data_IF_108445895965
#
_entry.id   IF_108445895965
#
_cell.length_a   1.000
_cell.length_b   1.000
_cell.length_c   1.000
_cell.angle_alpha   90.00
_cell.angle_beta   90.00
_cell.angle_gamma   90.00
#
_symmetry.space_group_name_H-M   'P 1'
#
loop_
_entity.id
_entity.type
_entity.pdbx_description
1 polymer ?
#
# COMPACT_ATOMS: atom_id res chain seq x y z
N UNK A 1 2.78 -59.46 -23.50
CA UNK A 1 2.60 -58.26 -22.17
C UNK A 1 4.22 -57.15 -22.31
N UNK A 2 3.66 -56.23 -23.07
CA UNK A 2 4.93 -55.20 -22.94
C UNK A 2 4.26 -53.82 -21.87
N UNK A 3 5.92 -53.84 -21.05
CA UNK A 3 5.60 -53.11 -19.97
C UNK A 3 6.44 -51.78 -20.61
N UNK A 4 5.99 -50.66 -20.81
CA UNK A 4 5.77 -49.70 -21.43
C UNK A 4 6.99 -48.32 -20.12
N UNK A 5 7.65 -48.49 -20.27
CA UNK A 5 8.83 -47.38 -19.04
C UNK A 5 8.69 -46.23 -19.72
N UNK A 6 7.91 -45.52 -18.77
CA UNK A 6 8.01 -43.42 -18.58
C UNK A 6 9.46 -43.05 -18.77
N UNK A 7 9.15 -42.76 -19.74
CA UNK A 7 10.68 -41.64 -19.74
C UNK A 7 10.92 -40.60 -18.62
N UNK A 8 11.87 -41.01 -17.83
CA UNK A 8 12.32 -39.98 -16.42
C UNK A 8 11.80 -38.67 -17.20
N UNK A 9 11.50 -37.62 -16.28
CA UNK A 9 11.50 -36.26 -16.64
C UNK A 9 12.68 -36.08 -15.64
N UNK A 10 13.76 -35.60 -16.11
CA UNK A 10 14.50 -35.06 -15.47
C UNK A 10 14.56 -33.37 -15.46
N UNK A 11 13.81 -33.01 -13.71
CA UNK A 11 13.59 -32.18 -14.10
C UNK A 11 14.71 -31.11 -14.17
N UNK A 12 14.47 -29.98 -14.88
CA UNK A 12 15.77 -28.69 -15.38
C UNK A 12 15.48 -28.32 -14.02
N UNK A 13 16.64 -27.99 -12.93
CA UNK A 13 16.92 -27.32 -12.14
C UNK A 13 16.64 -25.96 -12.60
N UNK A 14 15.56 -25.51 -12.23
CA UNK A 14 15.70 -23.93 -12.63
C UNK A 14 16.19 -23.31 -12.02
N UNK A 15 17.43 -22.20 -12.21
CA UNK A 15 17.98 -21.56 -11.11
C UNK A 15 17.11 -20.08 -11.44
N UNK A 16 16.60 -20.07 -9.83
CA UNK A 16 16.25 -18.61 -9.68
C UNK A 16 16.97 -17.75 -9.53
N UNK A 17 18.06 -18.14 -9.50
CA UNK A 17 18.99 -16.48 -9.32
C UNK A 17 19.34 -16.60 -10.33
N UNK A 18 19.76 -16.85 -11.12
CA UNK A 18 19.76 -16.55 -12.78
C UNK A 18 18.73 -15.95 -13.61
N UNK A 19 17.83 -16.69 -12.93
CA UNK A 19 16.29 -15.61 -13.67
C UNK A 19 16.14 -14.07 -12.98
N UNK A 20 16.24 -14.50 -11.72
CA UNK A 20 16.59 -13.00 -10.80
C UNK A 20 17.70 -12.01 -11.33
N UNK A 21 18.56 -12.37 -11.65
CA UNK A 21 19.41 -11.42 -12.16
C UNK A 21 19.27 -11.04 -13.79
N UNK A 22 18.75 -11.56 -14.91
CA UNK A 22 18.05 -11.40 -16.11
C UNK A 22 16.97 -10.05 -15.51
N UNK A 23 16.19 -10.31 -14.81
CA UNK A 23 15.30 -9.25 -14.95
C UNK A 23 15.67 -8.05 -13.70
N UNK A 24 16.82 -8.35 -12.94
CA UNK A 24 17.39 -7.40 -12.56
C UNK A 24 18.71 -6.40 -12.53
N UNK A 25 18.36 -5.27 -13.54
CA UNK A 25 20.23 -5.18 -13.83
C UNK A 25 21.10 -4.90 -12.75
N UNK A 26 22.27 -5.72 -12.84
CA UNK A 26 23.56 -5.81 -11.95
C UNK A 26 23.98 -4.49 -11.52
N UNK A 27 23.80 -4.27 -10.29
CA UNK A 27 24.07 -2.70 -9.79
C UNK A 27 25.64 -2.72 -10.22
N UNK A 28 25.54 -1.63 -11.34
CA UNK A 28 27.07 -0.99 -12.11
C UNK A 28 27.92 -0.28 -10.96
N UNK A 29 29.28 -0.76 -11.40
CA UNK A 29 30.04 -0.42 -10.07
C UNK A 29 29.83 1.75 -10.56
N UNK A 30 30.11 2.09 -9.40
CA UNK A 30 30.22 3.98 -9.87
C UNK A 30 31.39 3.91 -10.64
N UNK A 31 31.31 4.53 -11.45
CA UNK A 31 31.74 5.25 -12.99
C UNK A 31 33.15 5.94 -12.29
N UNK A 32 34.82 5.14 -12.52
CA UNK A 32 35.30 5.58 -11.91
C UNK A 32 36.11 7.13 -12.47
N UNK A 33 35.23 7.27 -14.04
CA UNK A 33 35.70 9.29 -13.75
C UNK A 33 35.03 9.74 -13.24
N UNK A 34 33.91 9.41 -12.64
CA UNK A 34 33.00 10.69 -11.76
C UNK A 34 33.51 10.41 -10.47
N UNK A 35 34.17 9.30 -9.71
CA UNK A 35 34.81 8.90 -8.48
C UNK A 35 36.33 10.02 -8.74
N UNK A 36 36.82 9.88 -10.12
CA UNK A 36 38.60 11.25 -9.53
C UNK A 36 37.67 12.95 -9.96
N UNK A 37 36.80 13.01 -10.69
CA UNK A 37 36.05 14.55 -10.77
C UNK A 37 35.62 14.76 -9.34
N UNK A 38 35.16 13.79 -8.49
CA UNK A 38 34.63 14.20 -7.30
C UNK A 38 35.53 14.49 -6.16
N UNK A 39 36.87 13.68 -6.17
CA UNK A 39 38.22 13.72 -5.57
C UNK A 39 38.51 15.09 -5.99
N UNK A 40 38.54 14.94 -7.14
CA UNK A 40 40.07 16.39 -7.65
C UNK A 40 38.80 17.89 -6.77
N UNK A 41 37.66 17.58 -7.35
CA UNK A 41 36.05 18.70 -6.51
C UNK A 41 37.00 19.37 -5.30
N UNK A 42 36.96 17.87 -4.51
CA UNK A 42 37.18 18.12 -2.59
C UNK A 42 38.47 18.47 -2.68
N UNK A 43 39.76 18.54 -3.15
CA UNK A 43 40.67 18.73 -3.10
C UNK A 43 40.72 20.48 -3.42
N UNK A 44 40.18 20.94 -4.53
CA UNK A 44 40.41 22.10 -4.80
C UNK A 44 39.66 23.01 -3.63
N UNK A 45 38.38 22.34 -3.26
CA UNK A 45 37.23 23.25 -1.98
C UNK A 45 38.73 23.84 -0.88
N UNK A 46 39.90 22.96 -0.58
CA UNK A 46 40.39 23.24 0.40
C UNK A 46 41.41 24.32 0.22
N UNK A 47 41.34 25.17 -0.20
CA UNK A 47 42.09 26.06 -0.64
C UNK A 47 42.13 27.47 -1.47
N UNK A 48 41.20 28.50 -1.38
CA UNK A 48 41.60 29.76 -1.34
C UNK A 48 40.68 30.54 -0.73
N UNK A 49 40.73 31.50 0.09
CA UNK A 49 40.06 32.36 0.11
C UNK A 49 40.02 33.48 -1.05
N UNK A 50 38.81 34.53 -1.00
CA UNK A 50 38.31 35.67 -2.38
C UNK A 50 37.86 35.03 -3.55
N UNK A 51 36.69 35.75 -3.88
CA UNK A 51 36.26 36.28 -4.14
C UNK A 51 36.57 36.22 -6.31
N UNK A 52 35.93 35.07 -6.76
CA UNK A 52 35.58 35.46 -8.04
C UNK A 52 33.73 34.91 -8.78
N UNK A 53 33.46 35.32 -8.72
CA UNK A 53 32.03 35.14 -9.53
C UNK A 53 32.24 34.21 -10.52
N UNK A 54 32.08 32.69 -10.07
CA UNK A 54 32.13 31.44 -11.22
C UNK A 54 30.56 32.35 -11.82
N UNK A 55 30.61 32.25 -13.13
CA UNK A 55 28.84 31.86 -13.79
C UNK A 55 28.55 30.52 -13.88
N UNK A 56 28.21 30.25 -12.94
CA UNK A 56 27.60 28.63 -13.25
C UNK A 56 27.18 28.76 -14.90
N UNK A 57 27.44 27.77 -15.53
CA UNK A 57 27.24 26.52 -16.62
C UNK A 57 25.24 26.78 -16.85
N UNK A 58 24.84 27.54 -17.75
CA UNK A 58 23.13 27.04 -17.94
C UNK A 58 23.03 26.04 -17.26
N UNK A 59 22.30 26.23 -16.06
CA UNK A 59 21.78 24.88 -15.59
C UNK A 59 20.33 24.63 -16.16
N UNK A 60 20.72 23.60 -17.05
CA UNK A 60 19.49 23.10 -17.51
C UNK A 60 18.95 22.94 -16.74
N UNK A 61 17.70 23.78 -17.15
CA UNK A 61 16.13 23.80 -16.70
C UNK A 61 15.53 22.44 -16.92
N UNK A 62 16.24 21.64 -15.95
CA UNK A 62 15.24 20.54 -15.96
C UNK A 62 13.85 21.27 -15.54
N UNK A 63 13.00 20.89 -16.02
CA UNK A 63 11.29 21.32 -16.36
C UNK A 63 11.04 21.16 -14.54
N UNK A 64 10.98 22.47 -14.48
CA UNK A 64 10.31 22.58 -13.23
C UNK A 64 9.01 21.47 -12.51
N UNK A 65 9.19 20.40 -12.81
CA UNK A 65 8.94 19.02 -12.22
C UNK A 65 8.81 19.58 -10.60
N UNK A 66 7.50 20.34 -10.74
CA UNK A 66 6.78 21.14 -9.52
C UNK A 66 6.98 19.64 -8.80
N UNK A 67 7.91 19.23 -7.72
CA UNK A 67 8.10 17.69 -6.94
C UNK A 67 7.18 18.49 -6.34
N UNK A 68 5.84 17.61 -6.81
CA UNK A 68 4.50 17.53 -5.88
C UNK A 68 4.74 16.99 -4.30
N UNK A 69 4.45 18.36 -3.71
CA UNK A 69 4.85 18.11 -2.08
C UNK A 69 4.10 16.93 -1.47
N UNK A 70 4.72 15.80 -1.12
CA UNK A 70 3.89 15.06 -0.58
C UNK A 70 3.80 15.76 0.72
N UNK A 71 4.14 16.22 1.32
CA UNK A 71 3.84 16.87 2.56
C UNK A 71 2.49 17.68 2.77
N UNK A 72 1.20 17.26 3.68
CA UNK A 72 0.85 18.91 3.99
C UNK A 72 0.57 20.09 4.22
N UNK A 73 1.87 20.39 4.60
CA UNK A 73 2.48 21.28 4.74
C UNK A 73 2.31 22.68 3.78
N UNK A 74 2.82 22.39 2.38
CA UNK A 74 2.58 22.83 1.49
C UNK A 74 1.63 23.33 0.99
N UNK A 75 0.32 22.82 1.28
CA UNK A 75 -0.88 23.19 1.44
C UNK A 75 -1.13 24.66 1.39
N UNK A 76 -1.97 25.60 0.79
CA UNK A 76 -2.72 26.79 1.65
C UNK A 76 -3.75 25.79 2.75
N UNK A 77 -4.24 26.81 4.15
CA UNK A 77 -4.75 26.52 5.80
C UNK A 77 -5.90 25.79 4.72
N UNK A 78 -6.84 26.36 3.92
CA UNK A 78 -8.25 25.62 3.45
C UNK A 78 -8.27 24.66 2.86
N UNK A 79 -6.92 24.01 2.13
CA UNK A 79 -6.61 22.85 1.16
C UNK A 79 -6.17 21.80 2.75
N UNK A 80 -5.57 22.16 3.59
CA UNK A 80 -5.37 21.37 4.73
C UNK A 80 -6.38 20.90 5.31
N UNK A 81 -7.44 22.00 5.65
CA UNK A 81 -8.50 21.74 5.99
C UNK A 81 -9.40 20.69 5.23
N UNK A 82 -9.84 20.39 3.80
CA UNK A 82 -10.13 19.71 2.95
C UNK A 82 -9.49 18.41 2.95
N UNK A 83 -7.91 18.40 3.03
CA UNK A 83 -7.20 16.72 3.05
C UNK A 83 -7.70 16.13 4.34
N UNK A 84 -7.86 16.96 5.31
CA UNK A 84 -7.93 16.37 6.82
C UNK A 84 -9.41 15.76 6.91
N UNK A 85 -10.44 16.62 6.45
CA UNK A 85 -12.01 15.87 6.09
C UNK A 85 -12.37 14.71 4.62
N UNK A 86 -11.57 14.69 3.94
CA UNK A 86 -11.04 13.84 3.00
C UNK A 86 -10.53 13.05 4.14
N UNK A 87 -9.50 12.89 4.17
CA UNK A 87 -9.01 11.46 5.28
C UNK A 87 -9.62 11.00 6.50
N UNK A 88 -10.80 11.78 6.94
CA UNK A 88 -11.78 11.31 7.94
C UNK A 88 -12.81 10.36 6.94
N UNK A 89 -13.20 11.34 6.03
CA UNK A 89 -14.15 10.29 4.81
C UNK A 89 -13.69 9.13 4.51
N UNK A 90 -12.49 9.43 3.67
CA UNK A 90 -12.26 8.20 2.75
C UNK A 90 -12.25 7.02 3.23
N UNK A 91 -11.74 6.42 4.87
CA UNK A 91 -12.05 5.17 5.21
C UNK A 91 -13.27 4.41 5.14
N UNK A 92 -14.51 5.31 5.47
CA UNK A 92 -15.85 5.63 4.98
C UNK A 92 -16.08 4.87 3.24
N UNK A 93 -15.41 5.44 2.64
CA UNK A 93 -16.16 5.84 1.60
C UNK A 93 -15.87 4.25 0.91
N UNK A 94 -14.43 3.90 1.08
CA UNK A 94 -13.84 2.61 0.38
C UNK A 94 -14.38 1.42 1.59
N UNK A 95 -14.95 1.50 2.78
CA UNK A 95 -16.19 0.60 3.36
C UNK A 95 -17.37 0.48 2.88
N UNK A 96 -17.43 1.60 2.30
CA UNK A 96 -19.28 1.46 1.50
C UNK A 96 -18.94 0.71 0.19
N UNK A 97 -18.00 1.51 -0.87
CA UNK A 97 -18.90 1.50 -1.97
C UNK A 97 -17.29 0.55 -2.86
N UNK A 98 -16.82 -0.46 -2.16
CA UNK A 98 -15.92 -1.78 -2.30
C UNK A 98 -15.25 -1.68 -3.50
N UNK A 99 -14.72 -0.35 -3.79
CA UNK A 99 -14.51 -0.23 -5.36
C UNK A 99 -13.26 0.63 -5.02
N UNK A 100 -12.18 0.38 -5.24
CA UNK A 100 -10.91 1.03 -5.84
C UNK A 100 -10.94 2.27 -7.05
N UNK A 101 -12.16 2.07 -7.65
CA UNK A 101 -11.92 2.65 -8.87
C UNK A 101 -12.83 4.02 -8.80
N UNK A 102 -13.60 4.49 -6.95
CA UNK A 102 -14.35 5.36 -6.48
C UNK A 102 -13.07 6.41 -5.66
N UNK A 103 -12.08 5.90 -5.59
CA UNK A 103 -10.98 7.19 -5.15
C UNK A 103 -11.15 8.56 -6.17
N UNK A 104 -11.08 8.80 -7.00
CA UNK A 104 -11.42 9.81 -7.74
C UNK A 104 -12.81 10.41 -7.66
N UNK A 105 -13.84 9.26 -8.06
CA UNK A 105 -15.25 10.02 -7.55
C UNK A 105 -15.58 10.36 -6.22
N UNK A 106 -14.89 9.91 -5.35
CA UNK A 106 -15.24 10.28 -3.98
C UNK A 106 -14.46 11.50 -3.46
N UNK A 107 -13.19 11.97 -4.17
CA UNK A 107 -12.61 13.23 -4.10
C UNK A 107 -13.68 14.34 -4.49
N UNK A 108 -13.72 13.78 -5.84
CA UNK A 108 -14.71 14.83 -6.93
C UNK A 108 -15.99 15.45 -6.17
N UNK A 109 -16.79 14.22 -5.72
CA UNK A 109 -18.06 14.19 -5.22
C UNK A 109 -17.62 15.09 -3.43
N UNK A 110 -16.78 15.15 -2.78
CA UNK A 110 -16.47 15.78 -1.69
C UNK A 110 -16.12 17.46 -2.17
N UNK A 111 -15.17 17.22 -2.79
CA UNK A 111 -14.20 18.64 -3.12
C UNK A 111 -15.45 19.55 -3.66
N UNK A 112 -16.86 19.02 -4.69
CA UNK A 112 -18.17 19.54 -4.79
C UNK A 112 -18.64 20.04 -3.74
N UNK A 113 -18.73 19.12 -2.62
CA UNK A 113 -19.82 18.69 -1.87
C UNK A 113 -19.05 20.18 -0.90
N UNK A 114 -18.38 20.58 -0.62
CA UNK A 114 -17.56 21.60 -0.08
C UNK A 114 -17.38 23.17 -0.69
N UNK A 115 -17.85 22.92 -1.81
CA UNK A 115 -17.98 24.09 -2.93
C UNK A 115 -16.57 25.19 -3.24
N UNK A 116 -15.74 24.72 -3.31
CA UNK A 116 -14.60 24.95 -3.43
C UNK A 116 -13.96 25.60 -4.97
N UNK A 117 -13.64 26.59 -5.04
CA UNK A 117 -13.25 27.20 -6.51
C UNK A 117 -12.24 26.21 -7.15
N UNK A 118 -12.77 25.78 -8.17
CA UNK A 118 -12.13 24.29 -9.73
C UNK A 118 -11.01 24.88 -9.77
N UNK A 119 -10.62 26.01 -9.74
CA UNK A 119 -9.12 26.68 -10.25
C UNK A 119 -7.61 25.95 -9.83
N UNK A 120 -8.37 25.80 -8.19
CA UNK A 120 -6.97 25.06 -7.73
C UNK A 120 -7.52 24.11 -7.75
N UNK A 121 -8.11 22.99 -7.75
CA UNK A 121 -8.70 21.57 -7.76
C UNK A 121 -8.25 21.10 -9.07
N UNK A 122 -7.75 21.72 -10.29
CA UNK A 122 -7.36 21.14 -11.17
C UNK A 122 -5.85 21.02 -11.16
N UNK A 123 -5.12 22.16 -10.58
CA UNK A 123 -3.98 22.01 -10.42
C UNK A 123 -3.29 20.78 -9.04
N UNK A 124 -4.06 20.77 -8.36
CA UNK A 124 -3.46 19.71 -7.27
C UNK A 124 -4.14 18.38 -7.04
N UNK A 125 -5.40 18.09 -8.00
CA UNK A 125 -6.00 16.52 -7.70
C UNK A 125 -5.52 15.45 -7.98
N UNK A 126 -3.94 15.32 -8.65
CA UNK A 126 -3.50 14.13 -8.62
C UNK A 126 -2.84 14.00 -7.71
N UNK A 127 -1.96 15.37 -6.84
CA UNK A 127 -0.75 15.43 -5.55
C UNK A 127 -2.13 14.68 -4.71
N UNK A 128 -2.66 15.34 -4.40
CA UNK A 128 -3.86 15.24 -3.45
C UNK A 128 -4.56 13.97 -3.61
N UNK A 129 -5.28 12.87 -4.77
CA UNK A 129 -5.20 11.49 -4.75
C UNK A 129 -3.84 10.84 -4.40
N UNK A 130 -2.76 11.18 -4.54
CA UNK A 130 -1.48 10.34 -4.14
C UNK A 130 -1.35 10.93 -2.33
N UNK A 131 -1.57 12.16 -1.88
CA UNK A 131 -1.06 11.94 -0.46
C UNK A 131 -2.65 10.97 0.09
N UNK A 132 -3.66 10.91 -0.21
CA UNK A 132 -5.04 9.96 0.35
C UNK A 132 -5.00 8.60 -0.36
N UNK A 133 -4.18 8.23 -1.01
CA UNK A 133 -3.73 6.83 -1.61
C UNK A 133 -2.52 6.32 -0.44
N UNK A 134 -1.61 6.80 0.08
CA UNK A 134 -1.07 6.76 0.92
C UNK A 134 -1.35 6.63 1.82
N UNK A 135 -2.25 7.41 2.37
CA UNK A 135 -2.98 7.47 3.93
C UNK A 135 -3.45 5.74 3.64
N UNK A 136 -4.47 5.72 2.87
CA UNK A 136 -5.21 4.15 2.64
C UNK A 136 -4.48 3.50 2.38
N UNK A 137 -3.48 2.98 1.68
CA UNK A 137 -2.11 1.81 1.83
C UNK A 137 -1.65 1.74 3.40
N UNK A 138 -1.84 2.75 4.00
CA UNK A 138 -0.93 3.11 5.76
C UNK A 138 -2.02 1.95 6.75
N UNK A 139 -3.61 2.53 5.89
CA UNK A 139 -4.57 1.95 6.98
C UNK A 139 -4.72 0.24 6.39
N UNK A 140 -4.47 0.05 5.08
CA UNK A 140 -4.82 -1.43 4.97
C UNK A 140 -3.75 -2.09 5.58
N UNK A 141 -2.34 -1.51 5.47
CA UNK A 141 -0.95 -2.17 6.09
C UNK A 141 -1.93 -2.58 7.55
N UNK A 142 -1.86 -1.97 8.56
CA UNK A 142 -2.50 -1.72 9.73
C UNK A 142 -3.21 -2.57 9.86
N UNK A 143 -4.60 -3.04 8.93
CA UNK A 143 -5.83 -3.75 8.79
C UNK A 143 -4.91 -5.47 8.89
N UNK A 144 -3.51 -4.88 7.82
CA UNK A 144 -2.87 -6.34 7.72
C UNK A 144 -2.31 -6.98 8.64
N UNK A 145 -1.67 -5.96 9.35
CA UNK A 145 -1.08 -6.14 10.77
C UNK A 145 -1.87 -6.62 11.71
N UNK A 146 -2.71 -6.36 11.67
CA UNK A 146 -4.62 -6.82 13.19
C UNK A 146 -4.59 -8.00 12.50
N UNK A 147 -5.03 -7.99 11.62
CA UNK A 147 -5.13 -9.76 10.78
C UNK A 147 -4.21 -11.11 10.93
N UNK A 148 -3.08 -10.88 11.23
CA UNK A 148 -1.98 -11.53 11.13
C UNK A 148 -1.72 -12.56 12.38
N UNK A 149 -2.41 -11.67 13.58
CA UNK A 149 -2.01 -12.54 14.51
C UNK A 149 -3.46 -13.31 14.81
N UNK A 150 -4.57 -12.82 14.62
CA UNK A 150 -5.84 -13.45 14.37
C UNK A 150 -6.10 -14.67 13.96
N UNK A 151 -5.62 -14.71 12.25
CA UNK A 151 -5.20 -15.63 11.45
C UNK A 151 -4.33 -16.28 12.04
N UNK A 152 -3.00 -15.90 13.15
CA UNK A 152 -2.31 -17.63 13.16
C UNK A 152 -2.96 -18.19 14.39
N UNK A 153 -3.39 -17.46 15.40
CA UNK A 153 -4.24 -17.85 16.49
C UNK A 153 -5.35 -18.87 15.78
N UNK A 154 -6.35 -18.45 14.88
CA UNK A 154 -7.41 -18.92 14.50
C UNK A 154 -7.16 -20.25 13.66
N UNK A 155 -6.24 -20.30 12.67
CA UNK A 155 -6.40 -21.33 11.16
C UNK A 155 -4.88 -21.79 11.94
N UNK A 156 -4.25 -21.70 12.64
CA UNK A 156 -3.01 -22.39 13.59
C UNK A 156 -1.40 -22.14 12.82
N UNK A 157 -1.74 -20.96 11.75
CA UNK A 157 -0.58 -20.69 10.75
C UNK A 157 0.75 -20.11 11.73
N UNK A 158 1.41 -20.75 12.22
CA UNK A 158 2.50 -20.35 13.14
C UNK A 158 3.26 -19.93 12.64
N UNK A 159 3.75 -18.67 13.07
CA UNK A 159 4.60 -17.62 12.34
C UNK A 159 5.96 -18.39 11.89
N UNK A 160 6.86 -19.32 12.22
CA UNK A 160 7.73 -20.20 12.46
C UNK A 160 8.05 -20.84 11.00
N UNK A 161 6.92 -21.43 10.03
CA UNK A 161 6.82 -22.27 9.11
C UNK A 161 6.77 -21.64 7.66
N UNK A 162 6.84 -20.26 7.54
CA UNK A 162 6.62 -19.56 6.46
C UNK A 162 7.60 -20.18 5.16
N UNK A 163 8.42 -20.70 5.50
CA UNK A 163 9.50 -21.66 4.39
C UNK A 163 9.21 -22.54 4.22
N UNK A 164 8.29 -23.42 5.02
CA UNK A 164 8.09 -24.95 5.18
C UNK A 164 6.57 -25.07 4.35
N UNK A 165 6.86 -25.21 2.93
CA UNK A 165 6.07 -25.76 2.22
C UNK A 165 4.96 -27.49 2.83
N UNK A 166 4.86 -27.20 4.02
CA UNK A 166 3.82 -28.31 4.54
C UNK A 166 2.38 -27.96 4.54
N UNK A 167 1.84 -29.10 3.96
CA UNK A 167 0.71 -28.79 3.25
C UNK A 167 -0.81 -28.19 4.72
N UNK A 168 -0.98 -26.99 4.44
CA UNK A 168 -2.05 -26.83 5.30
C UNK A 168 -3.64 -27.66 4.95
N UNK A 169 -4.11 -28.12 6.18
CA UNK A 169 -4.68 -29.01 5.91
C UNK A 169 -6.00 -28.81 5.76
N UNK A 170 -6.87 -28.89 4.90
CA UNK A 170 -8.23 -28.27 4.07
C UNK A 170 -8.75 -28.45 5.40
N UNK A 171 -8.84 -27.08 5.45
CA UNK A 171 -9.87 -25.69 6.60
C UNK A 171 -11.38 -25.80 5.82
N UNK A 172 -11.61 -26.19 4.31
CA UNK A 172 -12.73 -26.07 3.74
C UNK A 172 -13.94 -27.12 4.08
N UNK A 173 -14.23 -26.82 5.91
CA UNK A 173 -15.27 -27.09 6.67
C UNK A 173 -16.75 -26.63 5.38
N UNK A 174 -17.05 -27.37 4.31
CA UNK A 174 -18.30 -27.32 3.23
C UNK A 174 -19.26 -27.45 4.24
N UNK A 175 -20.59 -26.56 4.09
CA UNK A 175 -21.44 -26.52 4.70
C UNK A 175 -22.32 -27.72 4.20
N UNK A 176 -23.74 -28.05 4.42
CA UNK A 176 -24.61 -28.97 3.63
C UNK A 176 -24.69 -28.70 2.07
N UNK A 177 -24.55 -27.48 2.02
CA UNK A 177 -24.70 -27.23 0.39
C UNK A 177 -23.44 -27.06 -0.37
N UNK A 178 -22.27 -27.74 0.30
CA UNK A 178 -21.25 -27.83 -0.24
C UNK A 178 -20.33 -26.58 -0.59
N UNK A 179 -20.83 -25.10 -0.10
CA UNK A 179 -20.04 -24.15 0.24
C UNK A 179 -19.46 -23.90 1.17
N UNK A 180 -18.05 -23.69 1.09
CA UNK A 180 -16.93 -22.92 2.23
C UNK A 180 -17.75 -21.88 3.06
N UNK A 181 -17.91 -21.79 4.23
CA UNK A 181 -18.34 -20.96 5.13
C UNK A 181 -17.41 -19.72 5.93
N UNK A 182 -16.76 -19.39 5.03
CA UNK A 182 -15.46 -18.65 5.35
C UNK A 182 -15.84 -17.10 5.85
N UNK A 183 -17.15 -16.67 5.92
CA UNK A 183 -17.94 -15.71 6.77
C UNK A 183 -18.37 -16.20 7.87
N UNK A 184 -18.39 -17.66 8.39
CA UNK A 184 -18.66 -17.92 10.13
C UNK A 184 -17.87 -17.78 10.70
N UNK A 185 -16.24 -17.50 10.75
CA UNK A 185 -15.42 -17.89 11.39
C UNK A 185 -15.32 -16.83 12.00
N UNK A 186 -14.94 -17.27 13.29
CA UNK A 186 -14.85 -16.14 14.81
C UNK A 186 -13.73 -15.22 13.91
N UNK A 187 -12.83 -15.43 13.71
CA UNK A 187 -11.82 -14.76 13.29
C UNK A 187 -12.43 -13.75 12.34
N UNK A 188 -13.42 -13.39 11.80
CA UNK A 188 -13.38 -12.55 10.73
C UNK A 188 -14.28 -11.21 11.70
N UNK A 189 -15.75 -11.87 12.54
CA UNK A 189 -15.92 -11.17 13.71
C UNK A 189 -15.07 -10.53 14.76
N UNK A 190 -14.05 -11.57 15.28
CA UNK A 190 -12.84 -10.59 15.93
C UNK A 190 -12.45 -9.70 15.25
N UNK A 191 -11.68 -9.41 14.33
CA UNK A 191 -11.04 -8.48 13.05
C UNK A 191 -11.98 -7.57 12.93
N UNK A 192 -12.93 -7.61 12.84
CA UNK A 192 -14.13 -6.71 12.35
C UNK A 192 -14.36 -5.62 13.52
N UNK A 193 -14.70 -6.25 15.12
CA UNK A 193 -13.94 -5.42 16.32
C UNK A 193 -13.13 -4.83 17.01
N UNK A 194 -11.75 -5.84 16.29
CA UNK A 194 -10.69 -4.88 16.00
C UNK A 194 -10.66 -3.66 15.47
N UNK A 195 -10.92 -3.48 14.61
CA UNK A 195 -10.64 -2.53 13.27
C UNK A 195 -11.63 -1.17 13.49
N UNK A 196 -12.89 -1.89 13.38
CA UNK A 196 -14.00 -1.01 13.21
C UNK A 196 -14.44 -0.53 14.65
N UNK A 197 -14.59 -1.22 15.62
CA UNK A 197 -15.21 -0.84 17.00
C UNK A 197 -13.69 -0.59 18.25
N UNK A 198 -12.68 -0.81 18.15
CA UNK A 198 -11.62 -0.82 18.84
C UNK A 198 -10.24 0.11 18.73
N UNK A 199 -9.76 1.00 19.50
CA UNK A 199 -9.22 2.22 19.56
C UNK A 199 -9.29 3.37 19.22
N UNK A 200 -8.80 4.38 18.96
CA UNK A 200 -8.85 5.74 19.64
C UNK A 200 -9.62 6.36 18.07
N UNK A 201 -8.90 5.72 16.77
CA UNK A 201 -9.34 5.97 15.45
C UNK A 201 -10.59 5.11 14.59
N UNK A 202 -11.01 4.41 15.58
CA UNK A 202 -11.80 2.95 15.39
C UNK A 202 -13.47 4.00 14.40
N UNK A 203 -13.46 3.46 12.89
CA UNK A 203 -14.43 3.78 12.31
C UNK A 203 -15.59 4.17 12.94
N UNK A 204 -16.30 2.97 13.69
CA UNK A 204 -17.94 3.13 14.41
C UNK A 204 -17.64 4.20 15.18
N UNK A 205 -16.36 4.73 15.66
CA UNK A 205 -16.45 6.31 16.90
C UNK A 205 -16.45 7.14 15.94
N UNK A 206 -15.78 6.97 14.59
CA UNK A 206 -15.94 8.64 13.86
C UNK A 206 -17.13 8.45 13.45
N UNK A 207 -17.81 7.21 12.87
CA UNK A 207 -19.48 7.15 11.87
C UNK A 207 -20.48 6.57 12.99
N UNK A 208 -20.88 6.83 13.95
CA UNK A 208 -21.21 5.83 14.81
C UNK A 208 -22.75 5.71 13.78
N UNK A 209 -23.39 6.90 13.53
CA UNK A 209 -24.85 6.48 12.91
C UNK A 209 -24.57 5.42 11.73
N UNK A 210 -23.95 5.32 11.23
CA UNK A 210 -23.35 4.20 10.33
C UNK A 210 -22.89 2.82 10.78
N UNK A 211 -22.49 2.69 11.70
CA UNK A 211 -22.08 1.36 12.56
C UNK A 211 -22.79 0.94 13.89
N UNK A 212 -24.16 1.72 13.91
CA UNK A 212 -25.15 1.81 14.95
C UNK A 212 -25.92 0.42 15.12
N UNK A 213 -26.34 0.02 14.14
CA UNK A 213 -27.31 -0.87 13.85
C UNK A 213 -26.14 -2.24 13.58
N UNK A 214 -25.02 -2.17 12.28
CA UNK A 214 -25.21 -3.59 11.70
C UNK A 214 -23.91 -2.50 11.11
N UNK A 215 -22.55 -3.75 11.55
CA UNK A 215 -21.37 -3.78 10.27
C UNK A 215 -22.09 -3.31 8.76
N UNK A 216 -21.72 -2.36 8.49
CA UNK A 216 -21.58 -2.61 6.35
C UNK A 216 -21.29 -3.50 5.52
N UNK A 217 -21.68 -3.85 4.80
CA UNK A 217 -21.59 -5.18 3.79
C UNK A 217 -19.79 -4.93 3.08
N UNK A 218 -19.91 -3.67 2.68
CA UNK A 218 -18.09 -3.77 2.43
C UNK A 218 -17.15 -3.12 3.35
N UNK A 219 -17.70 -3.26 4.38
CA UNK A 219 -16.89 -3.47 5.46
C UNK A 219 -16.21 -4.52 5.73
N UNK A 220 -16.98 -5.41 6.24
CA UNK A 220 -17.37 -6.93 5.98
C UNK A 220 -16.57 -7.45 5.03
N UNK A 221 -16.71 -7.07 3.70
CA UNK A 221 -16.19 -7.50 2.24
C UNK A 221 -14.16 -6.89 2.96
N UNK A 222 -14.08 -5.69 3.01
CA UNK A 222 -12.89 -5.19 3.48
C UNK A 222 -12.02 -6.33 4.34
N UNK A 223 -12.75 -6.57 5.59
CA UNK A 223 -12.15 -6.99 6.87
C UNK A 223 -11.73 -8.65 5.99
N UNK A 224 -12.61 -9.05 5.40
CA UNK A 224 -12.69 -10.62 4.82
C UNK A 224 -11.15 -10.63 3.59
N UNK A 225 -11.38 -9.60 2.93
CA UNK A 225 -10.02 -9.57 1.94
C UNK A 225 -8.93 -9.42 2.80
N UNK A 226 -8.53 -8.72 3.79
CA UNK A 226 -7.58 -8.66 4.85
C UNK A 226 -7.48 -9.75 5.29
N UNK A 227 -8.20 -10.32 5.77
CA UNK A 227 -7.90 -11.74 6.44
C UNK A 227 -7.69 -12.81 5.46
N UNK A 228 -8.19 -12.72 4.03
CA UNK A 228 -7.76 -14.14 3.25
C UNK A 228 -6.15 -13.35 3.00
N UNK A 229 -5.70 -12.33 2.42
CA UNK A 229 -4.43 -11.97 2.34
C UNK A 229 -3.04 -11.74 3.34
N UNK A 230 -3.79 -12.55 4.63
CA UNK A 230 -3.27 -12.73 6.13
C UNK A 230 -2.80 -14.36 6.17
N UNK A 231 -3.96 -14.95 5.64
CA UNK A 231 -3.52 -16.41 5.75
C UNK A 231 -2.70 -16.88 3.93
N UNK A 232 -3.06 -16.33 2.73
CA UNK A 232 -2.21 -16.68 1.73
C UNK A 232 -0.60 -16.02 1.76
N UNK A 233 -0.28 -15.49 2.78
CA UNK A 233 1.09 -15.64 3.44
C UNK A 233 2.02 -16.66 3.67
#
# INVERSE_FOLDING_TARGET
MVLNSSPNNAGSLHDVLEDHHMKNHHPRPPNPDRLENLHQQAADESSTNEENKVVDPPKRSHSANRAASKTIGFYPHSWKDILEALKKKLPLGLVMDGTTSSCKTFIEKTVDDIGINNSYWDIYKCDMAIILWDDCATMWSEMKKAAQPIAASKFGILPSDIDNNNKVEDYNSVNEQGRTNNLIHDALGELCSMIFYKGDNALAKVFPNVFAEAIPEGAMALAASVLAAAIDK
#
